data_IF_875009073424
#
_entry.id   IF_875009073424
#
_cell.length_a   1.000
_cell.length_b   1.000
_cell.length_c   1.000
_cell.angle_alpha   90.00
_cell.angle_beta   90.00
_cell.angle_gamma   90.00
#
_symmetry.space_group_name_H-M   'P 1'
#
loop_
_entity.id
_entity.type
_entity.pdbx_description
1 polymer ?
#
# COMPACT_ATOMS: atom_id res chain seq x y z
N UNK A 1 10.75 -3.91 -52.72
CA UNK A 1 9.94 -3.27 -51.84
C UNK A 1 10.69 -3.14 -50.96
N UNK A 2 11.30 -1.61 -50.15
CA UNK A 2 11.12 -1.59 -49.01
C UNK A 2 10.44 -2.01 -47.90
N UNK A 3 11.17 -2.72 -46.82
CA UNK A 3 10.43 -2.33 -45.90
C UNK A 3 10.27 -1.57 -44.98
N UNK A 4 9.08 -0.69 -44.79
CA UNK A 4 9.20 1.31 -44.19
C UNK A 4 9.47 0.52 -42.33
N UNK A 5 10.62 0.77 -41.71
CA UNK A 5 10.81 0.18 -40.35
C UNK A 5 9.73 0.76 -39.51
N UNK A 6 8.82 0.08 -39.43
CA UNK A 6 7.53 0.85 -38.00
C UNK A 6 8.56 1.56 -36.85
N UNK A 7 8.25 2.56 -36.93
CA UNK A 7 9.26 3.30 -35.34
C UNK A 7 8.55 3.21 -34.10
N UNK A 8 8.96 2.43 -33.12
CA UNK A 8 8.23 1.88 -32.45
C UNK A 8 8.16 3.33 -31.16
N UNK A 9 7.24 3.64 -30.95
CA UNK A 9 6.90 4.91 -29.57
C UNK A 9 7.53 4.20 -28.67
N UNK A 10 8.46 5.02 -27.63
CA UNK A 10 8.29 5.07 -26.28
C UNK A 10 7.54 5.09 -25.36
N UNK A 11 7.58 4.07 -24.28
CA UNK A 11 6.88 3.95 -23.09
C UNK A 11 6.75 5.10 -22.22
N UNK A 12 5.52 5.50 -21.80
CA UNK A 12 5.37 6.74 -20.81
C UNK A 12 6.19 6.57 -19.56
N UNK A 13 6.87 7.06 -19.06
CA UNK A 13 8.00 6.33 -17.66
C UNK A 13 6.79 7.52 -16.23
N UNK A 14 6.55 8.40 -16.85
CA UNK A 14 5.58 9.35 -16.52
C UNK A 14 6.62 10.67 -15.49
N UNK A 15 7.82 10.51 -15.98
CA UNK A 15 9.31 11.74 -15.83
C UNK A 15 9.38 12.34 -17.16
N UNK A 16 8.92 12.20 -18.19
CA UNK A 16 8.76 13.13 -19.93
C UNK A 16 7.58 13.98 -19.34
N UNK A 17 7.39 15.39 -20.28
CA UNK A 17 6.74 16.18 -20.25
C UNK A 17 5.62 15.60 -21.16
N UNK A 18 4.28 15.48 -20.40
CA UNK A 18 2.91 14.93 -20.93
C UNK A 18 2.55 15.60 -22.50
N UNK A 19 3.04 17.02 -22.64
CA UNK A 19 2.76 17.26 -24.20
C UNK A 19 3.65 16.77 -25.48
N UNK A 20 4.91 16.35 -24.52
CA UNK A 20 6.15 16.12 -25.48
C UNK A 20 5.70 14.50 -25.82
N UNK A 21 5.51 13.39 -24.62
CA UNK A 21 4.80 12.50 -25.15
C UNK A 21 3.73 11.93 -26.27
N UNK A 22 2.84 13.43 -26.22
CA UNK A 22 1.40 13.26 -26.83
C UNK A 22 2.25 13.92 -28.13
N UNK A 23 2.79 14.62 -28.05
CA UNK A 23 2.91 15.19 -29.60
C UNK A 23 4.22 14.22 -29.97
N UNK A 24 5.13 13.14 -29.99
CA UNK A 24 5.66 12.09 -30.85
C UNK A 24 4.81 11.00 -30.92
N UNK A 25 3.90 10.78 -29.96
CA UNK A 25 2.78 9.77 -30.28
C UNK A 25 2.22 10.11 -31.62
N UNK A 26 1.26 11.23 -31.40
CA UNK A 26 0.58 11.96 -32.88
C UNK A 26 1.45 11.98 -34.19
N UNK A 27 2.54 12.14 -33.63
CA UNK A 27 3.57 12.35 -35.26
C UNK A 27 4.06 10.85 -35.99
N UNK A 28 4.25 9.96 -34.79
CA UNK A 28 4.09 7.97 -35.19
C UNK A 28 2.91 7.71 -35.39
N UNK A 29 2.05 7.97 -35.24
CA UNK A 29 0.33 7.81 -35.25
C UNK A 29 0.22 7.91 -36.60
N UNK A 30 0.44 9.58 -37.07
CA UNK A 30 0.31 9.28 -38.48
C UNK A 30 1.33 9.22 -39.59
N UNK A 31 2.58 8.79 -38.66
CA UNK A 31 3.79 8.16 -39.77
C UNK A 31 3.34 6.82 -40.02
N UNK A 32 2.64 6.14 -39.33
CA UNK A 32 2.32 4.42 -38.90
C UNK A 32 0.88 4.52 -39.89
N UNK A 33 0.38 5.58 -40.12
CA UNK A 33 -1.14 5.60 -40.39
C UNK A 33 -2.13 4.59 -39.55
N UNK A 34 -2.56 5.17 -38.38
CA UNK A 34 -2.88 4.57 -37.75
C UNK A 34 -4.22 4.69 -37.34
N UNK A 35 -5.04 4.13 -37.54
CA UNK A 35 -6.74 4.99 -37.57
C UNK A 35 -6.99 5.10 -36.09
N UNK A 36 -7.79 5.80 -35.83
CA UNK A 36 -8.70 6.18 -34.53
C UNK A 36 -8.54 5.49 -33.72
N UNK A 37 -9.13 3.73 -33.75
CA UNK A 37 -9.63 2.86 -32.81
C UNK A 37 -8.02 2.23 -32.53
N UNK A 38 -6.61 2.39 -33.57
CA UNK A 38 -5.95 1.52 -32.78
C UNK A 38 -5.09 2.82 -32.44
N UNK A 39 -5.51 4.13 -32.46
CA UNK A 39 -4.11 5.51 -31.74
C UNK A 39 -5.03 5.08 -29.99
N UNK A 40 -6.58 5.01 -30.56
CA UNK A 40 -7.46 4.95 -28.93
C UNK A 40 -7.10 4.01 -28.44
N UNK A 41 -6.90 2.63 -28.53
CA UNK A 41 -6.80 1.05 -28.35
C UNK A 41 -5.09 1.42 -27.36
N UNK A 42 -4.17 1.89 -27.72
CA UNK A 42 -2.85 2.05 -27.64
C UNK A 42 -2.59 3.18 -26.59
N UNK A 43 -3.13 4.43 -26.66
CA UNK A 43 -3.24 5.05 -25.44
C UNK A 43 -3.88 4.54 -23.79
N UNK A 44 -4.65 3.26 -24.37
CA UNK A 44 -5.91 3.21 -23.22
C UNK A 44 -4.92 1.92 -22.42
N UNK A 45 -4.02 1.00 -23.50
CA UNK A 45 -3.74 0.36 -23.13
C UNK A 45 -2.35 0.55 -22.18
N UNK A 46 -1.85 1.81 -22.71
CA UNK A 46 -0.78 2.48 -21.94
C UNK A 46 -1.19 2.74 -20.40
N UNK A 47 -2.49 3.41 -20.24
CA UNK A 47 -3.14 3.64 -18.88
C UNK A 47 -2.95 2.59 -18.02
N UNK A 48 -3.32 1.23 -18.74
CA UNK A 48 -3.45 0.27 -17.64
C UNK A 48 -1.90 -0.15 -17.64
N UNK A 49 -1.16 0.07 -18.67
CA UNK A 49 0.27 -0.55 -17.87
C UNK A 49 0.79 0.16 -16.86
N UNK A 50 0.74 1.77 -16.72
CA UNK A 50 0.69 2.44 -15.76
C UNK A 50 0.41 2.18 -14.40
N UNK A 51 -1.01 1.93 -14.49
CA UNK A 51 -1.52 1.31 -13.28
C UNK A 51 -1.19 0.24 -13.12
N UNK A 52 -0.93 -0.89 -13.50
CA UNK A 52 -0.04 -1.80 -13.40
C UNK A 52 0.63 -1.86 -12.85
N UNK A 53 2.00 -1.02 -13.11
CA UNK A 53 2.97 -0.99 -12.97
C UNK A 53 3.19 -0.43 -10.82
N UNK A 54 2.75 0.72 -10.78
CA UNK A 54 2.08 1.29 -9.54
C UNK A 54 0.97 0.78 -8.56
N UNK A 55 0.53 -0.31 -9.02
CA UNK A 55 -0.36 -1.10 -8.24
C UNK A 55 0.39 -2.07 -7.36
N UNK A 56 -0.34 -1.78 -5.95
CA UNK A 56 0.59 -2.38 -4.76
C UNK A 56 -1.16 -2.96 -3.98
N UNK A 57 -0.52 -3.35 -3.02
CA UNK A 57 -1.90 -4.24 -2.35
C UNK A 57 -2.32 -3.33 -1.27
N UNK A 58 -4.07 -3.12 -1.46
CA UNK A 58 -4.40 -2.44 -0.39
C UNK A 58 -4.33 -2.64 0.92
N UNK A 59 -4.71 -2.12 2.18
CA UNK A 59 -4.56 -1.84 3.31
C UNK A 59 -5.55 -3.30 4.04
N UNK A 60 -6.93 -3.30 3.42
CA UNK A 60 -7.69 -4.29 3.23
C UNK A 60 -8.42 -5.33 2.09
N UNK A 61 -7.36 -5.26 1.42
CA UNK A 61 -7.72 -5.88 0.32
C UNK A 61 -6.63 -7.38 0.53
N UNK A 62 -7.68 -8.33 -0.33
CA UNK A 62 -7.54 -10.00 0.00
C UNK A 62 -6.25 -10.17 -1.00
N UNK A 63 -5.03 -11.16 -0.49
CA UNK A 63 -4.26 -11.43 -1.29
C UNK A 63 -5.08 -12.25 -3.25
N UNK A 64 -6.26 -12.75 -2.68
CA UNK A 64 -6.91 -13.38 -3.91
C UNK A 64 -7.65 -12.14 -4.74
N UNK A 65 -8.02 -11.17 -4.11
CA UNK A 65 -8.51 -9.73 -4.39
C UNK A 65 -7.77 -9.02 -5.52
N UNK A 66 -6.10 -8.94 -4.73
CA UNK A 66 -5.40 -8.57 -5.87
C UNK A 66 -4.88 -9.69 -6.19
N UNK A 67 -4.66 -10.46 -7.03
CA UNK A 67 -4.39 -11.78 -8.15
C UNK A 67 -5.23 -11.43 -8.98
N UNK A 68 -6.80 -11.61 -8.75
CA UNK A 68 -7.83 -11.01 -9.90
C UNK A 68 -7.75 -9.58 -10.07
N UNK A 69 -7.08 -8.75 -9.81
CA UNK A 69 -7.71 -7.39 -10.45
C UNK A 69 -5.83 -7.07 -11.19
N UNK A 70 -4.73 -8.07 -10.27
CA UNK A 70 -3.64 -7.44 -11.78
C UNK A 70 -3.64 -8.79 -12.73
N UNK A 71 -4.76 -9.85 -12.39
CA UNK A 71 -4.98 -10.73 -13.70
C UNK A 71 -5.76 -10.06 -14.76
N UNK A 72 -6.50 -9.06 -14.17
CA UNK A 72 -7.69 -8.47 -14.75
C UNK A 72 -6.92 -7.30 -15.93
N UNK A 73 -5.70 -6.80 -15.46
CA UNK A 73 -5.30 -5.25 -15.30
C UNK A 73 -4.12 -5.49 -16.63
N UNK A 74 -3.55 -6.79 -16.18
CA UNK A 74 -2.67 -7.02 -17.53
C UNK A 74 -3.43 -7.71 -18.72
N UNK A 75 -4.46 -8.24 -18.52
CA UNK A 75 -5.10 -8.55 -20.06
C UNK A 75 -5.59 -7.37 -20.56
N UNK A 76 -5.69 -6.44 -19.56
CA UNK A 76 -6.48 -5.11 -20.75
C UNK A 76 -5.25 -3.96 -20.81
N UNK A 77 -4.16 -4.05 -19.99
CA UNK A 77 -2.76 -3.60 -20.63
C UNK A 77 -1.95 -4.06 -21.53
N UNK A 78 -2.24 -5.57 -22.29
CA UNK A 78 -1.29 -6.56 -22.93
C UNK A 78 -2.46 -7.17 -24.06
N UNK A 79 -3.45 -6.22 -24.49
CA UNK A 79 -4.17 -6.54 -25.36
C UNK A 79 -4.53 -7.93 -26.45
N UNK A 80 -3.19 -7.39 -27.17
CA UNK A 80 -2.75 -8.17 -28.63
C UNK A 80 -1.20 -9.21 -27.85
N UNK A 81 -0.97 -8.98 -27.33
CA UNK A 81 0.15 -9.60 -26.71
C UNK A 81 0.00 -11.60 -26.46
N UNK A 82 0.94 -12.68 -26.81
CA UNK A 82 0.57 -13.58 -26.23
C UNK A 82 0.35 -13.79 -24.71
N UNK A 83 -0.70 -14.63 -24.50
CA UNK A 83 -1.32 -15.12 -23.60
C UNK A 83 -0.36 -15.89 -22.40
N UNK A 84 0.79 -16.55 -23.20
CA UNK A 84 1.88 -16.60 -22.03
C UNK A 84 2.86 -15.82 -21.79
N UNK A 85 3.30 -14.77 -21.92
CA UNK A 85 3.80 -13.84 -22.21
C UNK A 85 2.96 -12.83 -20.72
N UNK A 86 1.77 -12.99 -21.16
CA UNK A 86 0.48 -12.04 -20.21
C UNK A 86 0.82 -12.54 -18.71
N UNK A 87 0.35 -14.08 -18.76
CA UNK A 87 0.59 -15.12 -17.88
C UNK A 87 2.13 -14.49 -17.03
N UNK A 88 3.17 -14.71 -17.39
CA UNK A 88 4.14 -14.05 -16.91
C UNK A 88 4.51 -13.18 -16.32
N UNK A 89 4.23 -11.90 -17.23
CA UNK A 89 3.81 -10.69 -16.40
C UNK A 89 3.43 -10.47 -15.40
N UNK A 90 1.99 -11.14 -15.19
CA UNK A 90 1.10 -11.05 -14.44
C UNK A 90 1.37 -11.67 -13.58
N UNK A 91 2.58 -12.78 -13.33
CA UNK A 91 3.21 -13.28 -11.96
C UNK A 91 3.64 -12.24 -11.51
N UNK A 92 4.77 -11.75 -12.65
CA UNK A 92 5.74 -10.61 -12.35
C UNK A 92 5.22 -9.73 -11.24
N UNK A 93 4.16 -7.98 -12.06
CA UNK A 93 3.73 -7.82 -11.10
C UNK A 93 2.91 -8.14 -9.63
N UNK A 94 2.41 -9.43 -10.03
CA UNK A 94 1.97 -9.88 -8.67
C UNK A 94 2.50 -10.19 -7.33
N UNK A 95 3.85 -10.16 -7.95
CA UNK A 95 5.03 -10.39 -6.39
C UNK A 95 5.65 -9.14 -6.15
N UNK A 96 5.50 -8.36 -7.11
CA UNK A 96 5.60 -6.44 -6.81
C UNK A 96 4.80 -6.41 -5.98
N UNK A 97 3.39 -6.59 -6.03
CA UNK A 97 2.30 -5.87 -5.20
C UNK A 97 2.11 -6.30 -4.03
N UNK A 98 2.99 -7.00 -4.05
CA UNK A 98 2.90 -7.73 -2.00
C UNK A 98 3.78 -7.10 -1.67
N UNK A 99 3.00 -6.27 -0.12
CA UNK A 99 3.80 -4.85 0.39
C UNK A 99 5.06 -5.64 1.56
N UNK A 100 4.99 -6.91 1.88
CA UNK A 100 5.39 -7.59 2.76
C UNK A 100 6.86 -8.74 2.17
N UNK A 101 7.94 -7.84 2.11
CA UNK A 101 9.02 -8.60 1.48
C UNK A 101 9.34 -9.45 2.28
N UNK A 102 9.13 -10.57 3.49
CA UNK A 102 9.00 -11.74 3.78
C UNK A 102 8.34 -12.84 3.08
N UNK A 103 7.04 -12.76 2.30
CA UNK A 103 5.87 -12.66 1.44
C UNK A 103 6.93 -12.92 0.15
N UNK A 104 7.30 -11.72 -0.52
CA UNK A 104 8.42 -11.54 -1.68
C UNK A 104 9.91 -12.49 -1.80
N UNK A 105 10.46 -13.14 -0.89
CA UNK A 105 11.08 -13.68 -0.70
C UNK A 105 10.97 -14.85 -0.58
N UNK A 106 9.88 -15.54 -0.08
CA UNK A 106 9.35 -16.65 0.17
C UNK A 106 9.17 -17.47 -1.27
N UNK A 107 8.56 -16.63 -2.31
CA UNK A 107 7.80 -16.44 -3.49
C UNK A 107 8.94 -16.66 -4.83
N UNK A 108 10.14 -15.64 -4.19
CA UNK A 108 11.17 -15.84 -5.21
C UNK A 108 12.07 -17.20 -4.94
N UNK A 109 11.90 -17.82 -3.56
CA UNK A 109 12.36 -18.74 -3.60
C UNK A 109 11.57 -20.35 -4.15
N UNK A 110 10.39 -19.67 -3.85
CA UNK A 110 9.27 -21.05 -5.02
C UNK A 110 9.48 -21.28 -5.86
N UNK A 111 10.00 -20.16 -6.38
CA UNK A 111 9.96 -19.56 -7.98
C UNK A 111 8.43 -20.25 -8.73
N UNK A 112 7.36 -20.01 -8.40
CA UNK A 112 5.67 -20.12 -9.30
C UNK A 112 5.96 -20.29 -10.44
N UNK A 113 5.34 -20.70 -11.62
CA UNK A 113 5.22 -20.93 -12.75
C UNK A 113 3.97 -20.15 -13.32
N UNK A 114 2.88 -19.89 -12.38
CA UNK A 114 1.89 -19.60 -12.49
C UNK A 114 1.09 -18.59 -11.67
N UNK A 115 0.18 -17.45 -12.05
CA UNK A 115 -0.16 -16.85 -10.81
C UNK A 115 -1.12 -17.30 -9.75
N UNK A 116 -1.74 -18.34 -10.06
CA UNK A 116 -2.36 -19.09 -9.03
C UNK A 116 -1.65 -20.24 -8.01
N UNK A 117 -0.38 -20.61 -8.74
CA UNK A 117 0.74 -21.19 -7.52
C UNK A 117 1.10 -20.37 -6.76
N UNK A 118 1.07 -19.33 -7.23
CA UNK A 118 1.75 -18.15 -6.28
C UNK A 118 0.77 -17.40 -5.40
N UNK A 119 -0.08 -17.38 -5.89
CA UNK A 119 -1.34 -16.54 -5.34
C UNK A 119 -1.89 -18.02 -3.69
N UNK A 120 -1.73 -19.41 -3.92
CA UNK A 120 -2.03 -20.16 -3.46
C UNK A 120 -0.72 -20.02 -2.06
N UNK A 121 0.39 -19.75 -2.72
CA UNK A 121 1.62 -20.21 -1.45
C UNK A 121 1.25 -18.41 -0.63
N UNK A 122 1.36 -17.60 -1.20
CA UNK A 122 1.18 -16.31 -0.69
C UNK A 122 -0.11 -16.32 0.45
N UNK A 123 -1.57 -16.68 -0.11
CA UNK A 123 -2.13 -16.74 0.84
C UNK A 123 -1.60 -17.83 2.18
N UNK A 124 -1.43 -19.13 2.32
CA UNK A 124 -0.85 -19.40 3.42
C UNK A 124 0.29 -18.54 4.25
N UNK A 125 1.19 -17.99 3.29
CA UNK A 125 2.21 -17.10 4.02
C UNK A 125 1.07 -15.94 4.83
N UNK A 126 0.27 -15.23 4.29
CA UNK A 126 -0.42 -14.38 4.92
C UNK A 126 -1.18 -14.40 6.24
N UNK A 127 -1.53 -15.87 5.97
CA UNK A 127 -2.19 -16.50 7.14
C UNK A 127 -1.18 -16.54 8.52
N UNK A 128 -0.35 -16.75 8.23
CA UNK A 128 1.05 -17.08 9.11
C UNK A 128 1.49 -15.64 9.20
N UNK A 129 1.88 -14.75 9.09
CA UNK A 129 1.40 -13.57 9.14
C UNK A 129 0.99 -12.74 10.12
N UNK A 130 -0.56 -13.01 9.61
CA UNK A 130 -1.63 -12.57 10.21
C UNK A 130 -1.73 -13.22 12.30
N UNK A 131 -1.29 -14.52 12.14
CA UNK A 131 -0.80 -15.13 13.13
C UNK A 131 -0.17 -14.37 14.04
N UNK A 132 1.23 -14.53 13.46
CA UNK A 132 2.76 -14.06 14.05
C UNK A 132 2.44 -12.42 14.47
N UNK A 133 1.06 -11.40 13.45
CA UNK A 133 1.21 -10.88 14.10
C UNK A 133 0.16 -10.21 15.67
N UNK A 134 -0.61 -11.06 14.99
CA UNK A 134 -1.66 -11.50 17.19
C UNK A 134 -0.38 -11.99 17.90
N UNK A 135 0.47 -12.54 17.94
CA UNK A 135 1.62 -13.35 18.79
C UNK A 135 2.21 -12.17 19.34
N UNK A 136 2.93 -11.49 18.23
CA UNK A 136 3.53 -10.01 18.65
C UNK A 136 2.97 -9.17 18.88
N UNK A 137 1.25 -8.80 19.22
CA UNK A 137 0.64 -8.13 19.90
C UNK A 137 0.35 -8.47 21.52
N UNK A 138 0.06 -9.54 21.66
CA UNK A 138 0.01 -10.96 22.85
C UNK A 138 1.15 -10.88 23.35
N UNK A 139 2.76 -10.37 23.34
CA UNK A 139 3.82 -10.07 23.53
C UNK A 139 3.93 -9.18 24.58
N UNK A 140 2.96 -7.99 24.16
CA UNK A 140 2.66 -6.66 24.99
C UNK A 140 1.82 -7.07 26.72
N UNK A 141 2.77 -6.76 27.54
CA UNK A 141 2.29 -6.99 28.68
C UNK A 141 1.56 -7.95 29.48
N UNK A 142 2.22 -9.03 29.94
CA UNK A 142 2.39 -9.55 30.94
C UNK A 142 2.39 -8.34 31.99
N UNK A 143 1.98 -7.93 32.78
CA UNK A 143 2.20 -6.49 33.71
C UNK A 143 2.80 -5.50 33.46
N UNK A 144 2.12 -4.09 33.58
CA UNK A 144 2.51 -2.96 34.22
C UNK A 144 1.35 -1.88 34.25
N UNK A 145 0.02 -1.88 33.25
CA UNK A 145 -0.92 -1.23 32.97
C UNK A 145 -1.89 -0.88 33.77
N UNK A 146 -2.10 -1.73 35.20
CA UNK A 146 -2.58 -1.71 36.54
C UNK A 146 -2.32 -0.47 37.30
N UNK A 147 -1.39 -0.59 37.56
CA UNK A 147 -0.74 0.54 38.58
C UNK A 147 -0.62 1.98 38.49
N UNK A 148 -0.51 2.06 37.04
CA UNK A 148 -0.45 3.60 36.56
C UNK A 148 -1.70 4.38 37.11
N UNK A 149 -2.61 3.43 36.57
CA UNK A 149 -4.75 4.24 37.02
C UNK A 149 -4.69 4.81 37.97
N UNK A 150 -4.34 3.37 39.07
CA UNK A 150 -4.34 3.99 40.36
C UNK A 150 -3.35 4.75 41.11
N UNK A 151 -2.11 5.27 40.40
CA UNK A 151 -1.47 6.39 41.10
C UNK A 151 -1.55 7.27 41.05
N UNK A 152 -2.39 7.81 39.93
CA UNK A 152 -3.15 8.85 38.42
C UNK A 152 -3.79 9.16 39.84
N UNK A 153 -5.04 8.43 40.18
CA UNK A 153 -6.20 8.85 40.90
C UNK A 153 -5.82 9.01 42.46
N UNK A 154 -4.62 7.93 42.93
CA UNK A 154 -4.15 8.48 44.17
C UNK A 154 -3.47 10.09 44.33
N UNK A 155 -2.78 10.46 43.55
CA UNK A 155 -2.07 12.09 42.96
C UNK A 155 -3.54 13.22 43.27
N UNK A 156 -4.16 12.65 42.25
CA UNK A 156 -5.88 13.61 42.02
C UNK A 156 -6.46 13.96 43.45
N UNK A 157 -6.43 12.69 44.36
CA UNK A 157 -7.14 13.12 45.94
C UNK A 157 -5.87 13.31 46.84
N UNK A 158 -4.85 13.45 46.09
CA UNK A 158 -3.60 13.98 47.07
C UNK A 158 -3.69 15.40 46.92
N UNK A 159 -3.81 15.93 45.74
CA UNK A 159 -3.81 17.18 45.89
C UNK A 159 -4.95 18.03 45.81
N UNK A 160 -6.19 17.28 46.11
CA UNK A 160 -7.48 17.78 46.61
C UNK A 160 -7.69 18.05 47.82
N UNK A 161 -6.73 17.21 48.77
CA UNK A 161 -6.59 17.13 50.39
C UNK A 161 -5.43 18.34 50.39
N UNK A 162 -4.50 19.00 49.26
CA UNK A 162 -3.67 20.00 49.74
C UNK A 162 -4.70 21.34 49.67
N UNK A 163 -5.38 20.92 48.58
CA UNK A 163 -6.04 22.37 48.39
C UNK A 163 -6.73 23.18 49.86
N UNK A 164 -7.62 21.28 50.17
CA UNK A 164 -8.10 22.24 51.54
C UNK A 164 -7.67 22.75 52.38
N UNK A 165 -6.72 22.12 53.15
CA UNK A 165 -5.66 22.39 53.61
C UNK A 165 -4.47 23.97 53.71
N UNK A 166 -4.65 24.03 52.22
CA UNK A 166 -4.37 25.70 51.58
C UNK A 166 -5.35 26.63 52.14
N UNK A 167 -6.45 26.41 51.70
CA UNK A 167 -7.91 26.81 52.09
C UNK A 167 -8.19 27.21 53.60
N UNK A 168 -7.42 26.22 54.88
CA UNK A 168 -8.13 26.29 55.59
C UNK A 168 -6.98 26.87 56.63
N UNK A 169 -5.60 27.30 56.67
CA UNK A 169 -4.59 27.91 56.66
C UNK A 169 -5.10 29.45 56.43
N UNK A 170 -5.07 29.49 55.37
CA UNK A 170 -5.26 31.45 55.30
C UNK A 170 -6.47 31.73 55.80
N UNK A 171 -8.04 31.07 56.19
CA UNK A 171 -8.49 31.42 57.04
C UNK A 171 -8.16 31.08 58.61
N UNK A 172 -7.54 30.78 58.95
CA UNK A 172 -7.01 30.71 59.94
C UNK A 172 -5.89 31.82 60.12
N UNK A 173 -5.17 32.35 59.24
CA UNK A 173 -4.38 33.27 59.45
C UNK A 173 -5.14 34.46 59.28
N UNK A 174 -6.09 34.80 58.67
CA UNK A 174 -7.19 36.00 58.45
C UNK A 174 -8.11 36.22 59.97
N UNK A 175 -8.47 34.71 60.85
CA UNK A 175 -8.64 35.19 62.14
C UNK A 175 -7.62 35.49 63.47
N UNK A 176 -6.06 35.46 62.96
CA UNK A 176 -5.01 35.56 63.88
C UNK A 176 -5.04 37.03 64.00
N UNK A 177 -4.73 37.48 62.72
CA UNK A 177 -4.95 39.45 62.34
C UNK A 177 -6.29 40.32 63.03
N UNK A 178 -7.21 39.45 63.02
CA UNK A 178 -8.34 40.35 63.39
C UNK A 178 -8.40 40.32 65.57
N UNK A 179 -6.65 39.37 66.34
CA UNK A 179 -7.61 39.48 67.24
C UNK A 179 -5.90 39.91 67.99
N UNK A 180 -5.60 41.02 67.54
CA UNK A 180 -4.31 41.94 67.75
C UNK A 180 -4.72 43.52 67.12
#
# INVERSE_FOLDING_TARGET
MQKKSKMKLQKYDGKEDLEEYLTHFELISERNNWGYKSRSLYLAAEVFRSELQTRVKGRNESIPELAQSIKKLTRKAYPSDNLDVTKTLALDYFIDAIPFKEIRIRLSEVSPKTVAEAENVAVRLDAVHIADRSRNCNVKTVGVETATNDLSTKIDEVIKKTDRVSNEVETLKSKETRSQ
#
